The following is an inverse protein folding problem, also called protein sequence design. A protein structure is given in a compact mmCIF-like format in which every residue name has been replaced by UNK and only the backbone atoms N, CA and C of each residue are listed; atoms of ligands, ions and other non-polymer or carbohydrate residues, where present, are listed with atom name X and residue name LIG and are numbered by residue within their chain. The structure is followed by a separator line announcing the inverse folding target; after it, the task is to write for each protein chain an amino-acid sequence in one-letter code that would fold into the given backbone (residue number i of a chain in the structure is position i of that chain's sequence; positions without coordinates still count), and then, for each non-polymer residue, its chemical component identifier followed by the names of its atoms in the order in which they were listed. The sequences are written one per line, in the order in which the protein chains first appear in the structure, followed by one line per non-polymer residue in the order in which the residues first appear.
data_IF_881731908435
#
_entry.id   IF_881731908435
#
_cell.length_a   1.000
_cell.length_b   1.000
_cell.length_c   1.000
_cell.angle_alpha   90.00
_cell.angle_beta   90.00
_cell.angle_gamma   90.00
#
_symmetry.space_group_name_H-M   'P 1'
#
loop_
_entity.id
_entity.type
_entity.pdbx_description
1 polymer ?
#
# COMPACT_ATOMS: atom_id res chain seq x y z
N UNK A 1 -1.39 15.03 30.88
CA UNK A 1 -1.48 14.07 29.62
C UNK A 1 -1.67 14.67 27.94
N UNK A 2 -0.28 15.60 28.30
CA UNK A 2 0.18 16.39 27.11
C UNK A 2 0.79 14.95 26.05
N UNK A 3 1.45 14.03 26.57
CA UNK A 3 1.70 12.82 25.45
C UNK A 3 1.03 11.96 25.08
N UNK A 4 -0.04 11.72 25.29
CA UNK A 4 -1.10 11.07 24.48
C UNK A 4 -1.88 12.22 23.60
N UNK A 5 -1.92 13.00 23.15
CA UNK A 5 -2.43 14.02 22.60
C UNK A 5 -1.60 14.54 21.66
N UNK A 6 -0.01 14.40 21.91
CA UNK A 6 1.20 14.22 21.01
C UNK A 6 1.44 13.20 20.27
N UNK A 7 0.89 12.54 20.78
CA UNK A 7 1.01 10.75 20.02
C UNK A 7 -0.59 10.95 19.18
N UNK A 8 -1.45 11.26 19.64
CA UNK A 8 -2.56 11.40 18.78
C UNK A 8 -2.39 12.24 17.17
N UNK A 9 -2.21 13.33 17.58
CA UNK A 9 -1.69 14.17 16.39
C UNK A 9 -0.76 13.94 15.61
N UNK A 10 0.32 13.34 16.37
CA UNK A 10 1.35 12.69 15.12
C UNK A 10 1.62 10.91 14.65
N UNK A 11 0.73 10.64 15.32
CA UNK A 11 0.15 9.26 14.28
C UNK A 11 -1.72 8.78 14.47
N UNK A 12 -2.04 9.29 13.88
CA UNK A 12 -3.65 9.26 13.63
C UNK A 12 -3.87 8.11 13.66
N UNK A 13 -4.81 7.45 14.45
CA UNK A 13 -5.54 6.23 14.36
C UNK A 13 -5.00 5.33 15.67
N UNK A 14 -5.22 4.11 16.37
CA UNK A 14 -5.21 3.15 17.62
C UNK A 14 -3.84 3.40 18.08
N UNK A 15 -2.79 3.88 17.64
CA UNK A 15 -1.61 4.52 18.18
C UNK A 15 -1.75 4.88 20.28
N UNK A 16 -2.50 5.84 19.64
CA UNK A 16 -2.84 6.45 21.14
C UNK A 16 -3.44 5.50 22.14
N UNK A 17 -4.27 4.81 22.11
CA UNK A 17 -5.03 3.35 22.31
C UNK A 17 -4.21 2.39 23.11
N UNK A 18 -3.38 2.00 22.21
CA UNK A 18 -2.37 1.19 22.86
C UNK A 18 -1.20 1.56 23.83
N UNK A 19 -0.68 2.49 23.39
CA UNK A 19 -0.21 2.99 24.24
C UNK A 19 -0.68 3.09 25.61
N UNK A 20 -1.83 4.16 25.92
CA UNK A 20 -2.21 4.20 26.91
C UNK A 20 -2.93 3.08 27.64
N UNK A 21 -2.98 1.54 26.73
CA UNK A 21 -3.20 0.46 27.34
C UNK A 21 -1.98 -0.52 27.72
N UNK A 22 -1.01 -0.23 26.65
CA UNK A 22 0.48 -0.90 27.82
C UNK A 22 0.85 -0.07 28.71
N UNK A 23 1.06 1.21 29.10
CA UNK A 23 1.40 2.37 30.13
C UNK A 23 0.64 1.39 31.14
N UNK A 24 -1.03 1.81 31.33
CA UNK A 24 -1.62 1.12 32.25
C UNK A 24 -1.67 0.10 32.82
N UNK A 25 -1.11 -1.18 31.84
CA UNK A 25 -1.06 -2.31 32.47
C UNK A 25 0.39 -2.50 33.46
N UNK A 26 1.41 -1.96 32.72
CA UNK A 26 2.72 -2.18 33.05
C UNK A 26 2.77 -1.25 34.42
N UNK A 27 1.81 -0.24 34.49
CA UNK A 27 2.25 0.49 35.88
C UNK A 27 1.42 -0.12 37.23
N UNK A 28 0.37 -1.34 36.43
CA UNK A 28 0.07 -1.52 37.50
C UNK A 28 0.95 -2.60 38.34
N UNK A 29 1.95 -3.18 37.53
CA UNK A 29 3.77 -4.22 38.65
C UNK A 29 4.62 -3.16 38.66
N UNK A 30 4.58 -1.89 38.34
CA UNK A 30 5.82 -0.81 38.38
C UNK A 30 5.26 0.19 38.70
N UNK A 31 5.41 0.81 39.48
CA UNK A 31 4.89 2.69 39.76
C UNK A 31 5.72 3.60 38.70
N UNK A 32 5.52 3.65 37.74
CA UNK A 32 5.98 4.77 37.25
C UNK A 32 5.67 6.28 37.58
N UNK A 33 6.03 7.15 37.08
CA UNK A 33 5.20 8.66 36.75
C UNK A 33 4.38 8.75 35.72
N UNK A 34 3.38 9.47 35.58
CA UNK A 34 2.33 9.79 34.74
C UNK A 34 2.64 10.21 33.17
N UNK A 35 3.96 12.04 33.81
CA UNK A 35 4.50 12.58 33.08
C UNK A 35 5.63 12.11 32.39
N UNK A 36 5.97 10.82 32.62
CA UNK A 36 7.09 10.55 31.67
C UNK A 36 6.82 9.19 31.04
N UNK A 37 7.75 9.56 29.28
CA UNK A 37 7.01 8.88 28.37
C UNK A 37 8.45 7.70 28.62
N UNK A 38 7.58 6.56 28.34
CA UNK A 38 7.71 5.13 28.27
C UNK A 38 8.98 4.99 26.75
N UNK A 39 10.01 5.18 26.49
CA UNK A 39 10.34 5.16 25.10
C UNK A 39 9.94 3.87 24.48
N UNK A 40 9.89 2.52 25.02
CA UNK A 40 9.90 1.27 23.99
C UNK A 40 8.17 1.61 23.59
N UNK A 41 7.02 1.53 25.01
CA UNK A 41 5.49 2.33 24.18
C UNK A 41 5.16 3.13 23.76
N UNK A 42 6.43 4.22 23.38
CA UNK A 42 6.31 4.99 22.34
C UNK A 42 6.58 4.58 20.95
N UNK A 43 7.79 3.86 21.00
CA UNK A 43 8.60 3.48 19.97
C UNK A 43 7.25 2.54 18.87
N UNK A 44 6.75 1.72 19.57
CA UNK A 44 5.82 0.52 19.34
C UNK A 44 4.81 1.37 18.96
N UNK A 45 3.90 2.14 19.66
CA UNK A 45 2.76 2.78 19.50
C UNK A 45 3.00 3.90 18.09
N UNK A 46 3.96 4.43 18.06
CA UNK A 46 4.67 4.99 16.69
C UNK A 46 4.57 4.30 15.24
N UNK A 47 5.49 3.05 15.78
CA UNK A 47 5.58 2.28 14.75
C UNK A 47 4.29 1.53 14.41
N UNK A 48 3.44 1.19 14.76
CA UNK A 48 1.89 0.14 14.88
C UNK A 48 0.95 0.76 13.55
N UNK A 49 1.05 2.17 13.46
CA UNK A 49 0.64 2.91 12.62
C UNK A 49 1.39 3.31 10.94
N UNK A 50 2.54 3.21 11.15
CA UNK A 50 3.52 2.91 9.99
C UNK A 50 3.04 1.70 9.12
N UNK A 51 2.97 0.86 9.79
CA UNK A 51 2.42 -0.40 8.91
C UNK A 51 1.15 -0.70 7.82
N UNK A 52 0.40 0.77 7.63
CA UNK A 52 -1.00 0.86 6.66
C UNK A 52 -0.06 0.78 5.27
N UNK A 53 0.68 0.28 5.43
CA UNK A 53 1.35 0.18 3.83
C UNK A 53 1.86 -1.55 4.21
N UNK A 54 1.26 -2.61 4.22
CA UNK A 54 1.46 -3.90 4.26
C UNK A 54 2.07 -4.59 5.48
N UNK A 55 1.01 -5.27 6.39
CA UNK A 55 1.25 -5.96 7.96
C UNK A 55 1.76 -7.75 6.98
N UNK A 56 2.99 -7.33 6.70
CA UNK A 56 4.04 -8.74 6.70
C UNK A 56 4.04 -9.37 7.87
N UNK A 57 2.38 -9.76 8.99
CA UNK A 57 3.32 -9.70 10.41
C UNK A 57 3.70 -11.24 10.52
N UNK A 58 5.04 -11.24 11.12
CA UNK A 58 5.80 -12.25 11.47
C UNK A 58 4.78 -13.13 12.10
N UNK A 59 3.83 -14.47 11.41
CA UNK A 59 3.04 -15.15 11.88
C UNK A 59 3.48 -16.19 11.85
N UNK A 60 3.70 -17.23 12.42
CA UNK A 60 4.46 -18.43 11.94
C UNK A 60 3.58 -19.26 10.91
N UNK A 61 3.72 -19.56 9.87
CA UNK A 61 3.05 -19.94 8.68
C UNK A 61 1.84 -21.03 9.21
N UNK A 62 0.65 -20.68 9.66
CA UNK A 62 -0.50 -22.00 9.15
C UNK A 62 -0.95 -22.17 8.09
N UNK A 63 -1.36 -23.48 7.92
CA UNK A 63 -2.02 -23.43 6.09
C UNK A 63 -3.23 -23.06 5.37
N UNK A 64 -2.84 -22.36 4.52
CA UNK A 64 -3.96 -21.91 3.50
C UNK A 64 -5.37 -22.78 3.91
N UNK A 65 -6.66 -22.52 4.59
CA UNK A 65 -7.89 -23.14 4.01
C UNK A 65 -8.57 -21.91 4.27
N UNK A 66 -9.49 -21.94 2.47
CA UNK A 66 -10.87 -21.47 2.53
C UNK A 66 -11.06 -20.24 2.48
N UNK A 67 -11.40 -19.26 1.71
CA UNK A 67 -12.35 -18.22 1.30
C UNK A 67 -13.26 -17.82 1.52
N UNK A 68 -13.72 -16.80 2.38
CA UNK A 68 -15.29 -16.14 2.42
C UNK A 68 -15.42 -14.97 1.77
N UNK A 69 -15.90 -15.11 0.59
CA UNK A 69 -15.94 -13.31 -0.18
C UNK A 69 -17.07 -12.72 0.68
N UNK A 70 -17.12 -12.12 1.37
CA UNK A 70 -18.20 -11.03 1.67
C UNK A 70 -18.32 -10.01 0.76
N UNK A 71 -19.21 -9.98 -0.15
CA UNK A 71 -19.65 -8.52 -0.77
C UNK A 71 -19.76 -7.32 -0.07
N UNK A 72 -19.14 -6.47 0.07
CA UNK A 72 -18.88 -5.46 0.28
C UNK A 72 -19.38 -4.74 -0.26
N UNK A 73 -20.35 -3.65 -0.42
CA UNK A 73 -21.17 -2.58 -1.08
C UNK A 73 -20.69 -1.25 -0.57
N UNK A 74 -19.17 -1.50 -0.67
CA UNK A 74 -18.17 -0.13 -0.44
C UNK A 74 -18.08 0.13 -1.82
N UNK A 75 -18.57 1.63 -2.44
CA UNK A 75 -17.90 2.21 -4.00
C UNK A 75 -16.10 1.73 -3.64
N UNK A 76 -16.10 1.07 -3.93
CA UNK A 76 -14.12 0.67 -4.73
C UNK A 76 -14.10 2.08 -4.98
N UNK A 77 -13.36 3.21 -4.25
CA UNK A 77 -12.24 3.83 -4.90
C UNK A 77 -11.21 3.22 -5.59
N UNK A 78 -11.16 2.75 -6.69
CA UNK A 78 -9.96 1.93 -7.04
C UNK A 78 -9.34 2.85 -7.14
N UNK A 79 -7.69 2.91 -6.24
CA UNK A 79 -6.19 3.09 -6.50
C UNK A 79 -6.27 2.04 -7.70
N UNK A 80 -5.81 2.60 -8.32
CA UNK A 80 -5.00 2.44 -9.71
C UNK A 80 -5.37 0.70 -10.10
N UNK A 81 -6.42 0.23 -10.79
CA UNK A 81 -6.67 -0.84 -11.55
C UNK A 81 -5.32 -1.50 -12.56
N UNK A 82 -4.68 -1.96 -11.46
CA UNK A 82 -3.16 -2.54 -12.81
C UNK A 82 -2.84 -3.77 -11.84
N UNK A 83 -2.67 -4.80 -12.91
CA UNK A 83 -1.73 -5.39 -11.82
C UNK A 83 0.13 -5.81 -11.95
N UNK A 84 -0.15 -5.16 -10.41
CA UNK A 84 1.16 -5.04 -9.96
C UNK A 84 2.41 -6.01 -10.16
N UNK A 85 2.22 -7.50 -10.33
CA UNK A 85 3.58 -8.25 -10.48
C UNK A 85 3.56 -7.88 -12.09
N UNK A 86 3.00 -7.28 -13.03
CA UNK A 86 3.39 -7.19 -14.29
C UNK A 86 4.17 -6.13 -14.54
N UNK A 87 4.16 -5.32 -13.59
CA UNK A 87 5.09 -4.00 -13.79
C UNK A 87 6.45 -4.43 -12.76
N UNK A 88 6.61 -5.33 -12.35
CA UNK A 88 7.59 -5.84 -12.08
C UNK A 88 8.39 -6.48 -12.42
N UNK A 89 9.92 -7.19 -12.06
CA UNK A 89 10.61 -8.07 -13.06
C UNK A 89 9.96 -9.77 -12.79
N UNK A 90 9.53 -9.58 -11.73
CA UNK A 90 9.09 -10.96 -11.81
C UNK A 90 7.68 -11.16 -12.98
N UNK A 91 7.29 -10.43 -14.00
CA UNK A 91 6.31 -10.70 -14.03
C UNK A 91 4.93 -11.22 -13.76
N UNK A 92 4.03 -10.97 -14.21
CA UNK A 92 2.46 -11.77 -13.83
C UNK A 92 2.69 -13.10 -14.54
N UNK A 93 2.46 -14.40 -13.80
CA UNK A 93 2.57 -15.47 -14.27
C UNK A 93 0.64 -15.93 -14.00
N UNK A 94 -0.17 -15.55 -13.77
CA UNK A 94 -1.70 -15.43 -13.67
C UNK A 94 -2.45 -15.59 -14.94
N UNK A 95 -2.22 -16.98 -16.02
CA UNK A 95 -3.43 -17.29 -16.51
C UNK A 95 -4.53 -16.22 -16.95
N UNK A 96 -5.75 -15.80 -15.66
CA UNK A 96 -6.55 -15.01 -15.68
C UNK A 96 -6.28 -13.85 -14.55
N UNK A 97 -5.66 -13.27 -15.29
CA UNK A 97 -5.16 -11.83 -13.86
C UNK A 97 -6.46 -11.07 -13.99
N UNK A 98 -7.30 -10.70 -12.50
CA UNK A 98 -8.16 -9.78 -12.65
C UNK A 98 -8.21 -8.40 -12.61
N UNK A 99 -6.63 -8.31 -12.78
CA UNK A 99 -6.67 -6.66 -12.88
C UNK A 99 -5.77 -6.81 -14.54
N UNK A 100 -5.77 -5.62 -15.06
CA UNK A 100 -5.26 -5.22 -16.48
C UNK A 100 -3.85 -5.44 -16.72
N UNK A 101 -3.22 -6.05 -17.38
CA UNK A 101 -1.46 -5.74 -17.60
C UNK A 101 -1.44 -4.62 -18.45
N UNK A 102 -1.36 -3.53 -17.25
CA UNK A 102 -1.02 -1.79 -18.39
C UNK A 102 0.20 -1.49 -17.13
N UNK A 103 0.91 -0.22 -18.05
CA UNK A 103 1.94 0.21 -17.15
C UNK A 103 1.49 1.11 -16.12
N UNK A 104 1.90 0.69 -14.94
CA UNK A 104 1.44 1.84 -14.27
C UNK A 104 1.28 3.63 -14.12
N UNK A 105 2.66 4.04 -15.32
CA UNK A 105 2.97 5.33 -15.71
C UNK A 105 2.22 5.68 -16.51
N UNK A 106 1.56 5.33 -17.63
CA UNK A 106 1.27 6.16 -18.93
C UNK A 106 -0.11 4.74 -19.03
N UNK A 107 -0.10 3.77 -18.97
CA UNK A 107 -1.60 3.09 -19.18
C UNK A 107 -1.55 1.91 -20.33
N UNK A 108 0.15 2.38 -20.98
CA UNK A 108 0.03 1.51 -22.14
C UNK A 108 0.78 0.04 -22.22
N UNK A 109 0.57 -0.28 -23.29
CA UNK A 109 0.81 -1.63 -23.33
C UNK A 109 2.01 -2.60 -23.16
N UNK A 110 2.84 -2.04 -22.31
CA UNK A 110 3.91 -2.53 -21.81
C UNK A 110 4.10 -2.38 -20.55
N UNK A 111 5.45 -3.08 -19.71
CA UNK A 111 5.55 -3.35 -18.32
C UNK A 111 6.09 -1.82 -17.56
N UNK A 112 5.73 -1.50 -16.44
CA UNK A 112 6.50 0.13 -16.10
C UNK A 112 7.78 0.18 -16.17
N UNK A 113 8.94 -0.84 -16.23
CA UNK A 113 10.13 -1.00 -16.30
C UNK A 113 10.49 -0.71 -17.81
N UNK A 114 9.71 -0.70 -19.18
CA UNK A 114 9.87 -0.97 -20.14
C UNK A 114 9.33 0.39 -20.66
N UNK A 115 9.06 1.59 -19.97
CA UNK A 115 8.35 2.69 -19.75
C UNK A 115 8.84 4.01 -20.43
N UNK A 116 8.86 4.77 -21.24
CA UNK A 116 9.97 6.35 -21.12
C UNK A 116 9.29 7.13 -20.56
N UNK A 117 8.85 6.69 -19.47
CA UNK A 117 8.60 7.81 -18.62
C UNK A 117 9.05 7.27 -17.34
N UNK A 118 9.48 8.05 -16.28
CA UNK A 118 9.96 7.99 -15.03
C UNK A 118 9.27 7.88 -13.72
N UNK A 119 7.89 8.22 -14.02
CA UNK A 119 7.10 8.43 -13.26
C UNK A 119 5.49 9.02 -13.66
N UNK A 120 4.42 8.80 -12.73
CA UNK A 120 3.44 8.91 -12.91
C UNK A 120 2.95 10.59 -13.20
N UNK A 121 3.14 11.46 -12.69
CA UNK A 121 3.43 12.87 -12.74
C UNK A 121 3.46 13.42 -14.17
N UNK A 122 5.15 13.01 -14.48
CA UNK A 122 5.66 12.82 -15.72
C UNK A 122 4.83 12.38 -16.89
N UNK A 123 4.64 11.27 -16.75
CA UNK A 123 3.17 10.77 -17.88
C UNK A 123 2.49 10.91 -18.14
N UNK A 124 1.20 11.80 -17.27
CA UNK A 124 0.58 12.68 -16.89
C UNK A 124 0.76 14.19 -17.82
N UNK A 125 1.24 14.55 -17.42
CA UNK A 125 1.85 16.04 -18.00
C UNK A 125 1.95 15.83 -19.35
N UNK A 126 2.81 14.91 -19.54
CA UNK A 126 3.24 14.38 -21.26
C UNK A 126 1.86 14.43 -22.22
N UNK A 127 1.01 13.96 -21.46
CA UNK A 127 -0.15 13.00 -21.72
C UNK A 127 -1.60 14.16 -22.10
N UNK A 128 -1.22 14.80 -21.21
CA UNK A 128 -2.37 16.56 -21.00
C UNK A 128 -1.92 17.20 -21.99
N UNK A 129 -0.67 17.45 -22.58
CA UNK A 129 -0.62 18.26 -23.44
C UNK A 129 -0.63 17.90 -25.27
N UNK A 130 -1.01 16.33 -25.43
CA UNK A 130 -0.93 16.18 -26.82
C UNK A 130 -2.29 15.57 -27.32
N UNK A 131 -3.58 16.81 -27.47
CA UNK A 131 -4.45 16.37 -28.53
C UNK A 131 -4.29 16.68 -29.89
N UNK A 132 -3.28 15.73 -30.51
CA UNK A 132 -3.88 15.36 -31.99
C UNK A 132 -3.07 13.71 -31.85
N UNK A 133 -3.70 12.88 -32.76
CA UNK A 133 -3.38 11.36 -32.66
C UNK A 133 -2.95 11.06 -34.14
N UNK A 134 -1.57 11.20 -33.77
CA UNK A 134 -0.61 10.19 -35.40
C UNK A 134 -0.72 8.84 -34.99
N UNK A 135 -1.83 8.15 -35.74
CA UNK A 135 -1.44 6.72 -35.68
C UNK A 135 -0.34 6.02 -36.31
N UNK A 136 -0.12 5.35 -35.45
CA UNK A 136 1.81 4.35 -35.79
C UNK A 136 1.08 3.28 -35.02
N UNK A 137 0.30 1.86 -35.26
CA UNK A 137 -0.09 0.61 -34.96
C UNK A 137 1.49 0.03 -35.86
N UNK A 138 1.73 -1.26 -35.21
CA UNK A 138 3.02 -1.82 -35.59
C UNK A 138 2.14 -3.10 -36.63
N UNK A 139 2.65 -3.13 -37.39
CA UNK A 139 1.71 -4.38 -38.54
C UNK A 139 1.98 -5.43 -37.78
N UNK A 140 1.19 -6.80 -38.35
CA UNK A 140 1.49 -7.91 -38.37
C UNK A 140 2.63 -8.68 -38.49
N UNK A 141 3.47 -9.37 -38.00
CA UNK A 141 4.24 -10.05 -38.42
C UNK A 141 4.09 -11.84 -39.21
N UNK A 142 4.53 -11.89 -40.05
CA UNK A 142 3.53 -13.08 -40.84
C UNK A 142 3.77 -14.72 -40.24
N UNK A 143 3.73 -15.81 -40.38
CA UNK A 143 3.43 -17.60 -39.61
C UNK A 143 4.92 -17.64 -40.97
N UNK A 144 5.76 -18.56 -40.22
CA UNK A 144 6.18 -19.99 -40.98
C UNK A 144 5.99 -20.99 -39.91
#
# INVERSE_FOLDING_TARGET
MEIIRDLATRCPGPAFQYYDNQFRLFRASVPLPWDRIHTEFWLMASTLNTNTHNPQSFRPSRPATQRRSFPSNRPKRFVDNVCWNFNKPTHCQRINCPHPHICGFCRGPHTALNCSYSSKEQASQSLSGKRNPSSSGPKPSKQL
#
